data_IF_303572187952
#
_entry.id   IF_303572187952
#
_cell.length_a   1.000
_cell.length_b   1.000
_cell.length_c   1.000
_cell.angle_alpha   90.00
_cell.angle_beta   90.00
_cell.angle_gamma   90.00
#
_symmetry.space_group_name_H-M   'P 1'
#
loop_
_entity.id
_entity.type
_entity.pdbx_description
1 polymer ?
#
# COMPACT_ATOMS: atom_id res chain seq x y z
N UNK A 1 -27.63 26.10 3.74
CA UNK A 1 -26.74 26.16 2.57
C UNK A 1 -25.23 26.03 3.24
N UNK A 2 -25.03 24.89 3.66
CA UNK A 2 -23.50 24.44 3.49
C UNK A 2 -23.04 23.38 4.74
N UNK A 3 -22.99 22.21 3.59
CA UNK A 3 -22.44 21.33 4.39
C UNK A 3 -20.41 21.49 4.88
N UNK A 4 -20.32 22.09 5.80
CA UNK A 4 -18.89 21.81 5.88
C UNK A 4 -18.21 20.44 5.47
N UNK A 5 -17.71 20.37 4.78
CA UNK A 5 -17.21 18.45 4.97
C UNK A 5 -16.19 19.04 6.23
N UNK A 6 -16.23 17.98 6.92
CA UNK A 6 -14.96 17.29 7.95
C UNK A 6 -13.70 16.91 7.55
N UNK A 7 -12.60 17.74 8.12
CA UNK A 7 -11.46 17.11 7.76
C UNK A 7 -11.01 15.82 8.06
N UNK A 8 -10.91 14.69 7.61
CA UNK A 8 -10.46 13.85 7.96
C UNK A 8 -9.12 13.56 9.68
N UNK A 9 -10.11 13.51 10.21
CA UNK A 9 -8.80 13.42 11.99
C UNK A 9 -7.88 12.36 11.82
N UNK A 10 -7.27 11.86 10.82
CA UNK A 10 -5.88 11.34 10.41
C UNK A 10 -5.35 12.28 9.56
N UNK A 11 -4.20 12.41 9.75
CA UNK A 11 -3.27 13.01 8.42
C UNK A 11 -2.95 12.46 6.95
N UNK A 12 -2.91 10.79 7.55
CA UNK A 12 -2.71 9.65 6.32
C UNK A 12 -3.71 9.71 5.48
N UNK A 13 -4.94 9.79 5.26
CA UNK A 13 -6.37 10.15 4.49
C UNK A 13 -6.60 10.70 3.68
N UNK A 14 -6.85 10.62 2.97
CA UNK A 14 -7.20 11.87 1.94
C UNK A 14 -8.07 11.42 0.67
N UNK A 15 -8.92 12.29 -0.68
CA UNK A 15 -9.63 11.63 -1.23
C UNK A 15 -8.88 11.75 -2.75
N UNK A 16 -9.48 10.86 -3.18
CA UNK A 16 -8.49 10.51 -4.64
C UNK A 16 -9.49 9.81 -5.59
N UNK A 17 -9.26 8.92 -6.84
CA UNK A 17 -10.05 8.26 -7.79
C UNK A 17 -9.88 6.77 -7.98
N UNK A 18 -10.41 6.29 -7.69
CA UNK A 18 -9.83 4.31 -8.04
C UNK A 18 -11.25 4.27 -8.97
N UNK A 19 -10.82 3.19 -10.56
CA UNK A 19 -11.73 2.41 -10.87
C UNK A 19 -13.30 1.98 -10.30
N UNK A 20 -14.33 2.03 -10.87
CA UNK A 20 -15.73 1.92 -10.03
C UNK A 20 -15.16 0.00 -9.66
N UNK A 21 -14.58 -0.54 -10.76
CA UNK A 21 -14.09 -2.16 -10.71
C UNK A 21 -13.50 -2.35 -9.43
N UNK A 22 -12.50 -1.63 -9.15
CA UNK A 22 -11.66 -1.60 -7.76
C UNK A 22 -12.14 -0.49 -6.62
N UNK A 23 -13.09 0.21 -6.60
CA UNK A 23 -14.12 1.44 -5.81
C UNK A 23 -15.18 0.32 -4.20
N UNK A 24 -13.84 0.12 -3.99
CA UNK A 24 -14.88 -0.92 -2.80
C UNK A 24 -13.71 -1.12 -1.46
N UNK A 25 -14.53 -0.41 -0.35
CA UNK A 25 -14.32 -0.70 0.90
C UNK A 25 -13.37 -1.84 1.34
N UNK A 26 -12.11 -1.62 2.06
CA UNK A 26 -10.94 -2.40 2.05
C UNK A 26 -10.41 -2.91 0.54
N UNK A 27 -10.57 -2.52 0.00
CA UNK A 27 -9.69 -2.78 -1.04
C UNK A 27 -8.03 -1.79 -1.26
N UNK A 28 -7.75 -2.61 -1.06
CA UNK A 28 -6.15 -2.35 -0.93
C UNK A 28 -4.70 -2.16 -2.41
N UNK A 29 -3.86 -1.49 -2.11
CA UNK A 29 -3.28 -1.22 -3.68
C UNK A 29 -1.99 -0.35 -3.82
N UNK A 30 -1.09 -0.82 -3.98
CA UNK A 30 0.33 0.02 -4.37
C UNK A 30 0.50 1.27 -5.57
N UNK A 31 0.64 2.30 -4.48
CA UNK A 31 0.71 3.04 -6.28
C UNK A 31 1.77 2.87 -6.64
N UNK A 32 2.30 3.01 -8.19
CA UNK A 32 3.30 2.41 -8.85
C UNK A 32 3.77 3.68 -9.68
N UNK A 33 2.84 5.10 -9.60
CA UNK A 33 3.02 6.16 -10.13
C UNK A 33 2.40 6.66 -10.98
N UNK A 34 2.48 7.51 -11.76
CA UNK A 34 1.64 8.08 -13.26
C UNK A 34 1.76 8.37 -14.20
N UNK A 35 1.25 8.20 -15.44
CA UNK A 35 1.72 8.81 -16.58
C UNK A 35 2.10 10.21 -16.99
N UNK A 36 2.97 10.24 -17.90
CA UNK A 36 3.27 11.67 -17.78
C UNK A 36 2.14 12.99 -18.22
N UNK A 37 1.27 12.34 -19.22
CA UNK A 37 -0.17 13.25 -19.35
C UNK A 37 -0.63 13.68 -18.40
N UNK A 38 -0.81 12.80 -17.35
CA UNK A 38 -2.01 12.85 -15.92
C UNK A 38 -1.49 14.14 -15.29
N UNK A 39 -0.04 14.35 -15.83
CA UNK A 39 0.13 16.24 -14.98
C UNK A 39 -0.09 17.29 -15.42
N UNK A 40 -0.54 16.86 -16.74
CA UNK A 40 -1.72 18.26 -17.23
C UNK A 40 -2.88 18.34 -17.10
N UNK A 41 -3.48 16.78 -16.77
CA UNK A 41 -5.20 16.76 -16.39
C UNK A 41 -5.32 17.42 -15.48
N UNK A 42 -7.01 17.93 -15.59
CA UNK A 42 -7.87 18.60 -15.07
C UNK A 42 -7.80 18.02 -13.32
N UNK A 43 -7.88 16.98 -12.82
CA UNK A 43 -7.79 16.14 -12.11
C UNK A 43 -6.54 15.67 -11.33
N UNK A 44 -5.48 15.86 -11.72
CA UNK A 44 -4.42 15.57 -11.25
C UNK A 44 -3.96 16.08 -9.63
N UNK A 45 -4.77 17.08 -9.27
CA UNK A 45 -4.00 17.60 -7.70
C UNK A 45 -5.43 16.75 -6.92
N UNK A 46 -6.25 15.66 -7.14
CA UNK A 46 -6.84 14.92 -6.65
C UNK A 46 -6.87 13.32 -7.11
N UNK A 47 -6.75 12.91 -8.17
CA UNK A 47 -5.90 11.53 -8.80
C UNK A 47 -5.00 11.20 -8.52
N UNK A 48 -4.02 12.02 -9.04
CA UNK A 48 -2.36 11.19 -8.68
C UNK A 48 -1.51 12.22 -7.92
N UNK A 49 -1.91 13.23 -7.56
CA UNK A 49 -0.90 14.33 -6.65
C UNK A 49 -0.59 13.49 -5.44
N UNK A 50 -2.28 13.30 -4.88
CA UNK A 50 -2.09 12.95 -3.32
C UNK A 50 -1.19 11.61 -2.98
N UNK A 51 -1.27 10.68 -4.07
CA UNK A 51 -1.01 9.54 -4.35
C UNK A 51 0.78 9.11 -4.33
N UNK A 52 1.64 8.83 -3.34
CA UNK A 52 3.15 8.36 -2.93
C UNK A 52 3.72 7.54 -3.76
N UNK A 53 4.20 7.41 -4.87
CA UNK A 53 4.95 6.36 -5.41
C UNK A 53 5.55 5.35 -4.77
N UNK A 54 4.84 4.15 -4.91
CA UNK A 54 5.46 2.96 -4.01
C UNK A 54 4.80 3.00 -2.70
N UNK A 55 3.55 3.82 -2.04
CA UNK A 55 2.88 3.98 -1.06
C UNK A 55 1.67 2.80 -1.19
N UNK A 56 1.51 1.82 0.17
CA UNK A 56 0.22 1.03 -0.14
C UNK A 56 -0.80 1.82 0.45
N UNK A 57 -2.10 1.55 -0.04
CA UNK A 57 -3.15 2.56 0.57
C UNK A 57 -4.37 1.35 0.54
N UNK A 58 -5.18 1.64 1.38
CA UNK A 58 -6.54 0.47 1.48
C UNK A 58 -7.68 1.85 1.11
N UNK A 59 -9.10 1.36 0.79
CA UNK A 59 -9.87 2.25 0.26
C UNK A 59 -11.07 2.56 1.95
N UNK A 60 -11.08 3.42 2.39
CA UNK A 60 -11.82 3.46 3.68
C UNK A 60 -13.35 3.90 3.78
N UNK A 61 -13.62 4.91 2.25
CA UNK A 61 -15.18 5.10 1.63
C UNK A 61 -15.40 5.45 0.26
N UNK A 62 -16.09 4.95 -0.29
CA UNK A 62 -16.49 4.85 -1.76
C UNK A 62 -17.61 5.89 -1.21
N UNK A 63 -17.50 7.41 -1.64
CA UNK A 63 -18.18 8.26 -2.30
C UNK A 63 -19.39 7.57 -3.99
N UNK A 64 -20.82 8.18 -3.85
CA UNK A 64 -21.62 8.01 -4.90
C UNK A 64 -20.60 9.07 -6.62
N UNK A 65 -19.90 9.80 -5.81
CA UNK A 65 -19.59 10.74 -7.32
C UNK A 65 -18.70 9.99 -7.99
N UNK A 66 -19.20 10.21 -9.60
CA UNK A 66 -18.31 9.60 -10.53
C UNK A 66 -17.87 10.59 -11.72
N UNK A 67 -16.90 10.18 -11.86
CA UNK A 67 -16.08 10.76 -13.40
C UNK A 67 -15.68 9.87 -14.67
N UNK A 68 -15.34 10.14 -15.55
CA UNK A 68 -14.33 9.76 -16.89
C UNK A 68 -13.08 9.92 -16.50
N UNK A 69 -11.94 9.75 -17.17
CA UNK A 69 -10.92 9.80 -17.25
C UNK A 69 -10.92 10.51 -18.42
N UNK A 70 -10.41 12.09 -17.95
CA UNK A 70 -10.00 12.87 -19.73
C UNK A 70 -9.50 12.87 -20.12
N UNK A 71 -8.60 11.48 -20.77
CA UNK A 71 -7.19 11.01 -21.23
C UNK A 71 -7.50 9.52 -21.45
N UNK A 72 -9.13 8.91 -20.97
CA UNK A 72 -9.28 7.64 -21.76
C UNK A 72 -8.64 6.44 -21.41
N UNK A 73 -7.38 6.72 -20.24
CA UNK A 73 -6.42 5.78 -19.58
C UNK A 73 -6.86 4.39 -18.85
N UNK A 74 -8.94 4.52 -18.59
CA UNK A 74 -8.96 3.76 -18.28
C UNK A 74 -10.60 3.34 -18.75
N UNK A 75 -10.33 1.83 -18.85
CA UNK A 75 -11.92 1.61 -19.45
C UNK A 75 -13.33 1.62 -18.49
N UNK A 76 -13.30 1.72 -17.72
CA UNK A 76 -14.26 1.96 -16.39
C UNK A 76 -13.86 3.13 -16.14
N UNK A 77 -15.65 3.90 -15.35
CA UNK A 77 -15.57 5.27 -14.86
C UNK A 77 -14.72 5.40 -13.79
N UNK A 78 -14.57 6.33 -13.13
CA UNK A 78 -13.78 6.61 -11.76
C UNK A 78 -14.50 6.78 -10.91
N UNK A 79 -14.27 6.53 -9.75
CA UNK A 79 -15.30 7.11 -8.27
C UNK A 79 -14.80 7.44 -7.30
N UNK A 80 -14.79 8.68 -6.75
CA UNK A 80 -14.11 9.49 -5.89
C UNK A 80 -14.37 8.69 -4.45
N UNK A 81 -12.77 8.24 -4.10
CA UNK A 81 -12.82 7.16 -2.90
C UNK A 81 -11.68 8.12 -1.70
N UNK A 82 -12.12 7.87 -0.75
CA UNK A 82 -11.15 8.00 0.35
C UNK A 82 -10.45 7.15 1.02
N UNK A 83 -8.87 7.42 1.31
CA UNK A 83 -8.20 6.45 0.92
C UNK A 83 -7.46 6.58 2.29
N UNK A 84 -7.18 5.58 3.27
CA UNK A 84 -5.99 5.79 4.23
C UNK A 84 -4.45 4.97 4.04
N UNK A 85 -3.16 5.88 4.30
CA UNK A 85 -1.85 5.22 3.79
C UNK A 85 -1.73 3.70 4.78
N UNK A 86 -1.22 2.47 4.17
CA UNK A 86 -0.91 1.59 5.01
C UNK A 86 0.79 1.43 5.15
N UNK A 87 1.09 1.31 6.71
CA UNK A 87 2.44 1.20 7.21
C UNK A 87 2.70 -0.43 6.47
N UNK A 88 3.74 -0.48 5.79
CA UNK A 88 4.21 -1.47 4.82
C UNK A 88 5.16 -2.50 5.82
N UNK A 89 4.99 -3.34 6.35
CA UNK A 89 5.56 -4.34 7.25
C UNK A 89 5.58 -5.73 6.35
N UNK A 90 7.08 -6.16 6.62
CA UNK A 90 7.39 -7.93 6.37
C UNK A 90 8.13 -8.29 7.18
N UNK A 91 8.43 -9.56 6.91
CA UNK A 91 8.83 -10.56 8.00
C UNK A 91 10.22 -10.74 6.81
N UNK A 92 11.35 -10.46 7.90
CA UNK A 92 12.18 -10.60 6.93
C UNK A 92 13.38 -11.52 7.92
N UNK A 93 14.05 -11.99 7.44
CA UNK A 93 15.33 -12.89 8.07
C UNK A 93 15.95 -12.48 8.96
N UNK A 94 16.44 -12.51 10.18
CA UNK A 94 16.87 -11.97 11.32
C UNK A 94 18.64 -11.58 10.62
N UNK A 95 18.84 -12.93 10.59
CA UNK A 95 20.33 -12.64 9.40
C UNK A 95 20.37 -11.75 8.64
N UNK A 96 21.22 -11.01 8.51
CA UNK A 96 21.27 -10.10 7.07
C UNK A 96 20.59 -8.95 7.27
N UNK A 97 19.65 -8.66 8.13
CA UNK A 97 18.09 -7.23 8.05
C UNK A 97 18.65 -6.63 9.26
N UNK A 98 19.13 -5.37 8.58
CA UNK A 98 19.37 -4.10 9.44
C UNK A 98 18.93 -2.85 8.25
N UNK A 99 18.86 -1.89 9.37
CA UNK A 99 18.34 -0.44 8.55
C UNK A 99 19.34 0.15 7.15
N UNK A 100 18.99 0.50 5.95
CA UNK A 100 19.07 1.27 4.91
C UNK A 100 19.64 0.01 4.13
N UNK A 101 19.88 -1.38 4.13
CA UNK A 101 20.20 -2.72 3.66
C UNK A 101 19.43 -2.82 2.33
N UNK A 102 19.81 -2.91 1.32
CA UNK A 102 18.75 -3.39 -0.02
C UNK A 102 18.19 -4.69 -0.18
N UNK A 103 17.66 -5.42 0.08
CA UNK A 103 17.49 -7.43 -0.02
C UNK A 103 16.60 -7.46 -1.11
N UNK A 104 16.23 -8.67 -1.18
CA UNK A 104 15.12 -9.46 -2.04
C UNK A 104 14.11 -9.96 -0.80
N UNK A 105 13.09 -9.37 -1.05
CA UNK A 105 11.88 -10.22 -0.69
C UNK A 105 11.72 -11.40 -0.68
N UNK A 106 11.75 -12.09 0.23
CA UNK A 106 11.29 -13.84 -0.13
C UNK A 106 9.95 -14.50 1.01
N UNK A 107 9.03 -14.59 0.49
CA UNK A 107 7.65 -15.29 1.32
C UNK A 107 8.65 -16.62 1.94
N UNK A 108 8.27 -15.70 3.33
CA UNK A 108 8.44 -17.27 4.52
C UNK A 108 7.58 -17.89 4.97
N UNK A 109 7.31 -19.12 3.68
CA UNK A 109 5.99 -19.82 3.79
C UNK A 109 6.18 -20.69 4.80
N UNK A 110 5.08 -20.67 5.32
CA UNK A 110 4.32 -21.03 6.82
C UNK A 110 3.37 -21.74 6.73
N UNK A 111 3.60 -22.85 7.07
CA UNK A 111 2.11 -23.79 7.65
C UNK A 111 1.45 -23.74 8.52
N UNK A 112 1.48 -22.78 9.83
CA UNK A 112 0.75 -22.17 10.79
C UNK A 112 -0.26 -20.90 10.27
N UNK A 113 -1.79 -21.44 10.15
CA UNK A 113 -2.69 -20.83 9.66
C UNK A 113 -3.46 -20.03 10.26
N UNK A 114 -3.33 -20.39 11.62
CA UNK A 114 -3.76 -19.30 12.90
C UNK A 114 -2.77 -18.11 13.43
N UNK A 115 -1.54 -18.14 12.67
CA UNK A 115 -0.40 -17.07 12.92
C UNK A 115 -0.89 -16.14 12.53
N UNK A 116 -0.65 -14.63 13.79
CA UNK A 116 -1.19 -13.42 13.49
C UNK A 116 -0.03 -12.96 12.98
N UNK A 117 0.90 -13.35 12.52
CA UNK A 117 2.62 -12.69 11.24
C UNK A 117 2.12 -13.36 10.01
N UNK A 118 1.00 -14.21 9.82
CA UNK A 118 0.85 -14.62 8.32
C UNK A 118 0.40 -13.71 7.08
N UNK A 119 0.34 -12.53 7.73
CA UNK A 119 0.41 -11.29 6.42
C UNK A 119 1.84 -10.79 6.16
N UNK A 120 2.34 -10.23 7.02
CA UNK A 120 3.85 -10.26 6.99
C UNK A 120 4.60 -11.03 6.50
N UNK A 121 4.41 -12.45 6.94
CA UNK A 121 5.23 -13.48 6.16
C UNK A 121 5.04 -13.81 4.83
N UNK A 122 3.73 -13.64 4.46
CA UNK A 122 3.16 -14.12 2.90
C UNK A 122 2.64 -12.59 2.38
N UNK A 123 3.00 -11.40 2.55
CA UNK A 123 2.26 -10.22 1.87
C UNK A 123 2.69 -10.22 0.54
N UNK A 124 0.99 -10.62 0.15
CA UNK A 124 1.14 -10.83 -1.66
C UNK A 124 0.19 -9.68 -2.32
N UNK A 125 0.02 -8.78 -0.90
CA UNK A 125 -0.84 -6.93 -1.73
C UNK A 125 -0.14 -6.13 -1.72
N UNK A 126 0.99 -5.87 -0.69
CA UNK A 126 2.23 -4.98 -0.55
C UNK A 126 3.25 -5.30 -1.15
N UNK A 127 3.53 -6.55 -1.38
CA UNK A 127 4.82 -6.43 -2.06
C UNK A 127 4.80 -7.88 -2.56
N UNK A 128 5.39 -8.41 -4.09
CA UNK A 128 5.54 -9.61 -4.18
C UNK A 128 6.92 -10.39 -4.37
N UNK A 129 6.46 -12.11 -4.27
CA UNK A 129 8.06 -12.94 -3.67
C UNK A 129 9.11 -12.24 -4.98
N UNK A 130 10.20 -12.14 -4.71
CA UNK A 130 11.36 -11.71 -5.47
C UNK A 130 11.10 -9.87 -6.43
N UNK A 131 10.90 -9.19 -5.15
CA UNK A 131 10.77 -7.79 -5.30
C UNK A 131 12.26 -7.19 -4.58
N UNK A 132 12.80 -6.07 -5.07
CA UNK A 132 13.93 -5.57 -4.01
C UNK A 132 13.20 -4.07 -3.88
N UNK A 133 13.86 -4.48 -2.34
CA UNK A 133 13.21 -3.35 -1.20
C UNK A 133 14.79 -3.03 -0.36
N UNK A 134 14.58 -1.49 0.09
CA UNK A 134 15.50 -1.32 0.97
C UNK A 134 14.52 -1.16 2.40
N UNK A 135 15.04 -2.13 3.40
CA UNK A 135 15.11 -1.52 4.80
C UNK A 135 15.03 -0.44 5.22
N UNK A 136 13.67 0.17 5.79
CA UNK A 136 13.74 1.65 6.35
C UNK A 136 13.99 1.03 7.74
N UNK A 137 13.38 0.60 8.26
CA UNK A 137 13.71 0.66 10.02
C UNK A 137 13.27 -0.79 10.73
N UNK A 138 13.91 -1.15 11.81
CA UNK A 138 13.39 -2.29 12.48
C UNK A 138 12.31 -2.12 13.23
N UNK A 139 11.56 -2.66 13.42
CA UNK A 139 10.17 -2.64 13.95
C UNK A 139 10.53 -3.88 15.51
N UNK A 140 10.53 -4.95 15.39
CA UNK A 140 10.49 -5.74 16.60
C UNK A 140 11.09 -7.10 16.21
N UNK A 141 11.76 -7.43 16.95
CA UNK A 141 12.28 -9.36 16.84
C UNK A 141 10.70 -9.83 16.76
N UNK A 142 10.07 -11.04 15.97
CA UNK A 142 9.14 -11.94 15.96
C UNK A 142 9.33 -13.50 16.17
N UNK A 143 10.68 -13.46 16.62
CA UNK A 143 11.04 -15.22 16.32
C UNK A 143 10.10 -15.92 17.35
N UNK A 144 10.11 -15.31 18.32
CA UNK A 144 9.64 -15.67 19.86
C UNK A 144 8.38 -16.40 19.20
N UNK A 145 7.41 -15.03 18.74
CA UNK A 145 5.95 -15.33 18.41
C UNK A 145 5.76 -16.58 17.34
N UNK A 146 6.84 -16.99 16.55
CA UNK A 146 6.92 -17.75 15.54
C UNK A 146 6.74 -19.41 15.75
N UNK A 147 5.91 -19.96 15.56
CA UNK A 147 5.14 -21.47 15.93
C UNK A 147 6.25 -22.40 15.09
N UNK A 148 6.99 -21.81 13.68
CA UNK A 148 7.70 -22.63 13.04
C UNK A 148 8.96 -21.99 13.58
N UNK A 149 9.14 -21.53 14.31
CA UNK A 149 10.65 -22.02 15.06
C UNK A 149 11.59 -20.78 14.23
N UNK A 150 11.28 -20.03 13.01
CA UNK A 150 11.95 -19.14 12.23
C UNK A 150 12.40 -17.95 12.98
N UNK A 151 13.62 -17.43 12.76
CA UNK A 151 14.44 -16.20 13.01
C UNK A 151 13.73 -15.03 12.31
N UNK A 152 12.79 -14.47 12.53
CA UNK A 152 12.62 -13.80 11.94
C UNK A 152 11.73 -11.92 12.63
N UNK A 153 12.11 -11.23 11.73
CA UNK A 153 11.77 -9.59 12.27
C UNK A 153 11.25 -9.04 11.23
N UNK A 154 9.96 -8.09 11.92
CA UNK A 154 9.58 -7.27 11.45
C UNK A 154 10.10 -6.22 10.97
N UNK A 155 9.82 -5.11 9.93
CA UNK A 155 10.53 -3.99 9.02
C UNK A 155 9.45 -3.37 8.53
N UNK A 156 9.87 -2.27 8.72
CA UNK A 156 9.35 -1.25 7.58
C UNK A 156 10.13 -1.10 6.10
N UNK A 157 9.79 -1.30 5.61
CA UNK A 157 10.36 -1.03 3.88
C UNK A 157 10.23 0.04 2.59
N UNK A 158 10.90 0.25 1.78
CA UNK A 158 10.34 1.10 0.88
C UNK A 158 10.68 -0.32 -0.59
N UNK A 159 9.74 0.00 -1.41
CA UNK A 159 10.45 -0.42 -2.54
C UNK A 159 11.04 -0.03 -3.20
N UNK A 160 12.02 -0.42 -4.10
CA UNK A 160 12.95 0.13 -5.29
C UNK A 160 12.36 -0.06 -6.61
N UNK A 161 13.18 0.57 -7.35
CA UNK A 161 12.77 0.62 -8.58
C UNK A 161 14.16 -0.47 -9.04
N UNK A 162 13.84 -0.87 -10.13
CA UNK A 162 15.28 -1.79 -10.73
C UNK A 162 16.41 -0.94 -11.37
#
# INVERSE_FOLDING_TARGET
>A
MALQGNPSENPDEFTTFASISRAKVGFQFVHRGHLPACKKCQFFFICQKPLEKFQAYEIEEVKLKRHDCPNDFHEDPMQVVRVGKLTKRIAMPKKGTFQGVTSVYNHQFCYAFECSHRQECLSTIIIRDGEKIKIRDFVRDISPDCLMKYQLVLVDFDLIED
#
